data_IF_640532505449
#
_entry.id   IF_640532505449
#
_cell.length_a   1.000
_cell.length_b   1.000
_cell.length_c   1.000
_cell.angle_alpha   90.00
_cell.angle_beta   90.00
_cell.angle_gamma   90.00
#
_symmetry.space_group_name_H-M   'P 1'
#
loop_
_entity.id
_entity.type
_entity.pdbx_description
1 polymer ?
#
# COMPACT_ATOMS: atom_id res chain seq x y z
N UNK A 1 -17.15 2.47 -17.80
CA UNK A 1 -16.78 1.57 -17.18
C UNK A 1 -15.11 1.34 -17.04
N UNK A 2 -14.36 1.50 -18.13
CA UNK A 2 -13.26 1.43 -18.59
C UNK A 2 -12.45 2.16 -17.73
N UNK A 3 -12.41 3.34 -17.92
CA UNK A 3 -11.58 4.14 -17.01
C UNK A 3 -11.62 4.21 -15.37
N UNK A 4 -12.68 3.82 -14.84
CA UNK A 4 -12.79 3.69 -13.22
C UNK A 4 -11.85 2.05 -12.87
N UNK A 5 -12.13 1.24 -13.50
CA UNK A 5 -11.40 0.43 -13.60
C UNK A 5 -9.94 0.41 -13.39
N UNK A 6 -9.36 0.91 -14.76
CA UNK A 6 -7.80 1.46 -14.51
C UNK A 6 -7.60 2.13 -13.56
N UNK A 7 -8.35 3.12 -13.17
CA UNK A 7 -8.21 3.93 -12.04
C UNK A 7 -7.48 3.04 -10.79
N UNK A 8 -8.91 2.62 -10.66
CA UNK A 8 -8.77 1.32 -9.56
C UNK A 8 -7.39 0.87 -9.40
N UNK A 9 -6.79 0.34 -10.29
CA UNK A 9 -5.78 -0.48 -10.99
C UNK A 9 -4.45 0.71 -10.34
N UNK A 10 -4.60 1.55 -10.87
CA UNK A 10 -3.62 2.69 -10.81
C UNK A 10 -3.38 2.99 -9.47
N UNK A 11 -4.58 3.63 -8.56
CA UNK A 11 -4.78 3.29 -6.92
C UNK A 11 -3.68 2.13 -6.73
N UNK A 12 -4.68 1.12 -6.68
CA UNK A 12 -3.61 -0.07 -6.52
C UNK A 12 -2.44 -0.13 -6.47
N UNK A 13 -1.96 -0.17 -7.66
CA UNK A 13 -0.22 -0.06 -8.07
C UNK A 13 0.59 0.90 -6.60
N UNK A 14 -0.11 2.19 -7.27
CA UNK A 14 0.71 3.53 -6.24
C UNK A 14 0.75 2.56 -4.50
N UNK A 15 -0.46 2.08 -4.03
CA UNK A 15 -0.53 1.99 -2.52
C UNK A 15 0.35 0.87 -2.00
N UNK A 16 0.61 -0.08 -3.45
CA UNK A 16 1.75 -1.65 -2.69
C UNK A 16 2.92 -0.75 -3.13
N UNK A 17 3.17 0.20 -3.84
CA UNK A 17 4.47 0.89 -4.06
C UNK A 17 4.89 1.58 -2.74
N UNK A 18 3.91 2.54 -2.08
CA UNK A 18 4.23 2.74 -1.35
C UNK A 18 4.23 2.13 0.10
N UNK A 19 3.21 1.11 0.32
CA UNK A 19 3.87 -0.15 1.39
C UNK A 19 5.18 -0.64 1.46
N UNK A 20 5.84 -1.04 0.37
CA UNK A 20 6.79 -1.58 0.14
C UNK A 20 7.82 -0.57 0.48
N UNK A 21 7.64 1.00 -0.03
CA UNK A 21 9.24 1.76 0.28
C UNK A 21 9.13 2.13 1.59
N UNK A 22 7.89 2.75 2.25
CA UNK A 22 8.20 2.48 3.89
C UNK A 22 8.92 1.81 4.49
N UNK A 23 8.52 0.35 3.87
CA UNK A 23 9.43 -0.73 4.85
C UNK A 23 10.91 -1.14 4.42
N UNK A 24 10.81 -0.83 2.99
CA UNK A 24 12.23 -0.37 2.11
C UNK A 24 13.45 0.56 3.26
N UNK A 25 12.52 1.84 3.64
CA UNK A 25 13.08 2.77 4.56
C UNK A 25 13.47 2.28 5.84
N UNK A 26 13.03 1.46 6.49
CA UNK A 26 12.87 0.71 7.45
C UNK A 26 11.84 0.71 8.50
N UNK A 27 10.98 1.40 8.01
CA UNK A 27 9.58 1.49 9.09
C UNK A 27 8.97 0.04 9.53
N UNK A 28 8.81 0.12 11.00
CA UNK A 28 8.09 -1.42 10.89
C UNK A 28 6.78 -1.32 10.29
N UNK A 29 5.79 -2.47 10.06
CA UNK A 29 4.45 -2.33 9.80
C UNK A 29 3.26 -1.64 10.53
N UNK A 30 3.87 -1.69 12.13
CA UNK A 30 2.85 -0.78 12.63
C UNK A 30 2.81 0.74 12.20
N UNK A 31 4.25 1.04 12.12
CA UNK A 31 4.59 2.79 11.51
C UNK A 31 3.72 3.21 10.50
N UNK A 32 4.55 1.91 9.10
CA UNK A 32 3.48 2.24 7.83
C UNK A 32 2.29 2.04 7.76
N UNK A 33 1.70 1.45 8.62
CA UNK A 33 -0.14 1.51 8.90
C UNK A 33 -0.61 2.78 9.97
N UNK A 34 0.03 3.45 10.26
CA UNK A 34 -0.27 4.43 10.71
C UNK A 34 0.10 5.70 9.41
N UNK A 35 1.56 5.87 8.43
CA UNK A 35 1.27 6.65 7.79
C UNK A 35 0.16 6.53 6.66
N UNK A 36 -0.28 5.24 6.51
CA UNK A 36 -1.06 5.02 5.08
C UNK A 36 -2.45 4.96 5.64
N UNK A 37 -2.60 5.57 6.58
CA UNK A 37 -4.08 5.38 7.53
C UNK A 37 -5.01 3.68 7.35
N UNK A 38 -4.37 2.97 7.53
CA UNK A 38 -4.85 1.47 6.81
C UNK A 38 -3.98 0.26 8.18
N UNK A 39 -4.70 -0.55 8.59
CA UNK A 39 -4.03 -1.68 9.35
C UNK A 39 -3.29 -2.21 9.18
N UNK A 40 -2.09 -2.86 10.15
CA UNK A 40 -0.78 -3.20 9.77
C UNK A 40 -0.79 -5.24 9.09
N UNK A 41 -1.91 -5.40 8.87
CA UNK A 41 -2.25 -6.77 8.41
C UNK A 41 -2.77 -6.08 6.92
N UNK A 42 -2.81 -5.12 6.91
CA UNK A 42 -3.23 -4.20 5.36
C UNK A 42 -2.03 -4.20 4.25
N UNK A 43 -1.07 -3.26 6.01
CA UNK A 43 -0.27 -3.02 4.74
C UNK A 43 1.07 -4.45 4.33
N UNK A 44 1.16 -5.92 5.62
CA UNK A 44 1.14 -6.68 4.81
C UNK A 44 0.85 -7.55 3.71
N UNK A 45 -0.41 -7.10 3.50
CA UNK A 45 -1.06 -7.74 2.27
C UNK A 45 -0.29 -7.06 1.08
N UNK A 46 -0.30 -5.60 1.68
CA UNK A 46 -0.06 -5.09 -0.10
C UNK A 46 1.20 -4.85 -0.31
N UNK A 47 2.52 -5.04 0.50
CA UNK A 47 3.44 -5.80 0.97
C UNK A 47 3.80 -6.15 0.27
N UNK A 48 3.07 -7.81 0.20
CA UNK A 48 3.36 -9.45 -0.42
C UNK A 48 2.87 -9.53 -1.26
N UNK A 49 1.86 -8.61 -2.28
CA UNK A 49 0.47 -8.35 -3.24
C UNK A 49 1.55 -8.00 -4.73
#
# INVERSE_FOLDING_TARGET
MAALDEQQRNVAAVSRQAARHLREIGLTGVDAATVLGVSAQRVSQLAKS
#
